data_IF_819813659540
#
_entry.id   IF_819813659540
#
_cell.length_a   1.000
_cell.length_b   1.000
_cell.length_c   1.000
_cell.angle_alpha   90.00
_cell.angle_beta   90.00
_cell.angle_gamma   90.00
#
_symmetry.space_group_name_H-M   'P 1'
#
loop_
_entity.id
_entity.type
_entity.pdbx_description
1 polymer ?
#
# COMPACT_ATOMS: atom_id res chain seq x y z
N UNK A 1 -3.32 -1.09 6.30
CA UNK A 1 -2.77 0.66 6.86
C UNK A 1 -1.26 -0.02 7.23
N UNK A 2 -0.27 0.22 6.31
CA UNK A 2 1.05 0.63 6.80
C UNK A 2 1.30 1.95 6.79
N UNK A 3 0.66 2.65 8.13
CA UNK A 3 1.20 3.82 8.52
C UNK A 3 1.98 3.96 9.81
N UNK A 4 3.22 2.72 9.50
CA UNK A 4 4.06 2.24 10.75
C UNK A 4 5.64 3.11 10.33
N UNK A 5 6.37 3.23 11.42
CA UNK A 5 7.59 3.65 11.22
C UNK A 5 8.46 2.82 10.16
N UNK A 6 7.96 1.61 10.42
CA UNK A 6 8.65 0.54 9.20
C UNK A 6 8.70 0.94 7.90
N UNK A 7 7.40 1.52 7.29
CA UNK A 7 7.18 1.86 5.67
C UNK A 7 8.22 3.00 5.78
N UNK A 8 8.18 3.85 6.45
CA UNK A 8 9.29 5.08 6.31
C UNK A 8 11.02 5.35 5.98
N UNK A 9 11.38 3.50 7.29
CA UNK A 9 12.50 3.14 7.18
C UNK A 9 12.61 2.43 5.97
N UNK A 10 11.72 1.71 5.22
CA UNK A 10 12.02 1.65 4.27
C UNK A 10 11.80 2.22 2.84
N UNK A 11 11.08 2.99 2.54
CA UNK A 11 11.16 3.87 1.97
C UNK A 11 12.64 4.56 2.04
N UNK A 12 13.13 4.90 3.19
CA UNK A 12 14.30 6.07 3.21
C UNK A 12 15.37 4.74 2.57
N UNK A 13 15.88 3.78 3.12
CA UNK A 13 16.40 2.66 2.46
C UNK A 13 16.77 2.64 1.47
N UNK A 14 15.89 2.59 0.69
CA UNK A 14 15.66 1.91 -0.79
C UNK A 14 15.73 3.44 -1.60
N UNK A 15 15.38 4.64 -1.54
CA UNK A 15 15.63 5.90 -1.89
C UNK A 15 16.86 6.38 -1.93
N UNK A 16 17.42 6.51 -0.80
CA UNK A 16 18.19 7.70 -0.43
C UNK A 16 19.55 7.61 -1.31
N UNK A 17 20.32 6.14 -1.36
CA UNK A 17 21.91 5.77 -2.07
C UNK A 17 21.56 6.33 -3.60
N UNK A 18 20.59 6.30 -4.57
CA UNK A 18 20.54 6.77 -5.35
C UNK A 18 20.07 8.13 -5.81
N UNK A 19 18.78 8.51 -4.54
CA UNK A 19 18.24 10.25 -5.09
C UNK A 19 18.83 11.39 -4.65
N UNK A 20 19.89 10.81 -3.17
CA UNK A 20 20.75 11.65 -3.02
C UNK A 20 21.98 12.21 -3.84
N UNK A 21 22.57 11.53 -4.20
CA UNK A 21 23.39 11.57 -5.23
C UNK A 21 22.90 12.67 -6.58
N UNK A 22 21.96 11.97 -7.33
CA UNK A 22 21.49 13.07 -7.71
C UNK A 22 20.78 14.55 -7.66
N UNK A 23 20.03 14.26 -6.31
CA UNK A 23 19.84 15.75 -6.03
C UNK A 23 20.86 16.33 -5.11
N UNK A 24 21.80 16.14 -4.78
CA UNK A 24 22.79 16.92 -5.12
C UNK A 24 23.40 17.47 -6.34
N UNK A 25 23.75 16.83 -7.19
CA UNK A 25 23.64 17.17 -8.46
C UNK A 25 22.30 17.96 -9.38
N UNK A 26 21.10 17.75 -8.92
CA UNK A 26 20.50 18.37 -9.38
C UNK A 26 20.33 19.73 -8.76
N UNK A 27 20.58 19.60 -7.25
CA UNK A 27 20.56 21.09 -6.21
C UNK A 27 21.82 21.91 -6.85
N UNK A 28 23.09 21.09 -6.83
CA UNK A 28 24.50 21.94 -7.81
C UNK A 28 23.88 22.47 -9.37
N UNK A 29 23.20 22.04 -9.61
CA UNK A 29 22.49 22.67 -11.00
C UNK A 29 21.77 23.66 -10.67
N UNK A 30 20.44 23.54 -9.95
CA UNK A 30 19.48 24.24 -9.68
C UNK A 30 19.95 25.45 -9.34
N UNK A 31 21.52 25.67 -8.47
CA UNK A 31 22.33 26.89 -8.14
C UNK A 31 22.65 27.52 -9.20
N UNK A 32 23.24 26.85 -9.98
CA UNK A 32 23.76 26.94 -10.85
C UNK A 32 22.88 27.70 -12.44
N UNK A 33 21.87 28.21 -12.27
CA UNK A 33 21.54 29.18 -13.48
C UNK A 33 21.20 28.56 -14.65
N UNK A 34 20.41 27.70 -14.98
CA UNK A 34 19.46 27.31 -16.32
C UNK A 34 18.60 26.55 -16.44
N UNK A 35 17.51 26.17 -15.54
CA UNK A 35 16.43 25.07 -15.85
C UNK A 35 15.10 25.78 -16.03
N UNK A 36 15.08 26.03 -17.69
CA UNK A 36 13.86 26.30 -17.74
C UNK A 36 12.56 25.26 -17.74
N UNK A 37 11.82 25.51 -16.97
CA UNK A 37 10.39 24.51 -16.96
C UNK A 37 10.15 23.16 -17.79
N UNK A 38 10.54 22.29 -16.82
CA UNK A 38 10.26 20.87 -17.56
C UNK A 38 8.99 20.55 -16.28
N UNK A 39 8.50 20.26 -16.48
CA UNK A 39 7.05 19.65 -15.24
C UNK A 39 7.81 18.48 -14.84
N UNK A 40 7.87 18.47 -13.58
CA UNK A 40 8.96 17.63 -13.32
C UNK A 40 7.71 16.44 -12.79
N UNK A 41 7.10 15.80 -13.25
CA UNK A 41 6.75 14.86 -12.92
C UNK A 41 7.23 13.87 -11.72
N UNK A 42 6.64 13.82 -10.49
CA UNK A 42 7.67 12.86 -9.62
C UNK A 42 7.41 11.37 -9.88
N UNK A 43 8.60 10.61 -10.57
CA UNK A 43 8.33 9.14 -10.81
C UNK A 43 7.48 8.46 -9.93
N UNK A 44 6.79 7.98 -10.27
CA UNK A 44 5.90 7.02 -9.62
C UNK A 44 5.82 6.24 -8.96
N UNK A 45 6.39 5.38 -7.71
CA UNK A 45 6.46 4.15 -7.36
C UNK A 45 5.42 3.56 -7.17
N UNK A 46 5.35 2.52 -7.18
CA UNK A 46 3.78 1.55 -6.78
C UNK A 46 3.55 1.92 -5.58
N UNK A 47 4.77 1.77 -4.44
CA UNK A 47 4.93 1.71 -3.08
C UNK A 47 3.88 3.15 -2.62
N UNK A 48 3.84 4.06 -3.15
CA UNK A 48 3.26 5.62 -3.75
C UNK A 48 2.18 5.48 -3.66
N UNK A 49 1.03 4.25 -4.83
CA UNK A 49 -0.24 4.16 -4.60
C UNK A 49 -0.79 3.43 -3.40
N UNK A 50 0.11 3.02 -2.27
CA UNK A 50 -0.36 2.53 -0.92
C UNK A 50 -0.88 3.14 0.13
N UNK A 51 -0.37 4.56 -0.65
CA UNK A 51 0.20 5.69 0.66
C UNK A 51 -2.03 6.08 0.39
N UNK A 52 -2.72 6.24 1.52
CA UNK A 52 -3.64 6.80 2.08
C UNK A 52 -3.70 8.43 1.55
N UNK A 53 -3.05 8.92 1.68
CA UNK A 53 -2.74 10.22 0.55
C UNK A 53 -2.56 10.16 -0.72
N UNK A 54 -2.40 9.47 -1.64
CA UNK A 54 -2.03 8.49 -3.11
C UNK A 54 -3.11 9.72 -3.64
N UNK A 55 -2.93 10.34 -4.60
CA UNK A 55 -3.83 10.57 -5.82
C UNK A 55 -4.60 9.25 -6.63
N UNK A 56 -3.88 8.53 -7.01
CA UNK A 56 -4.50 6.70 -7.15
C UNK A 56 -5.47 6.99 -5.84
N UNK A 57 -5.32 6.77 -4.70
CA UNK A 57 -6.17 5.61 -3.70
C UNK A 57 -7.28 6.88 -3.39
N UNK A 58 -7.33 8.41 -3.56
CA UNK A 58 -8.10 9.43 -3.11
C UNK A 58 -9.10 9.45 -4.14
N UNK A 59 -8.73 8.78 -5.72
CA UNK A 59 -9.64 9.08 -6.90
C UNK A 59 -10.28 7.66 -6.65
N UNK A 60 -9.72 6.41 -7.25
CA UNK A 60 -9.96 5.08 -7.04
C UNK A 60 -11.06 4.77 -5.68
N UNK A 61 -10.61 5.41 -4.16
CA UNK A 61 -11.07 4.71 -3.34
C UNK A 61 -12.26 4.48 -2.89
N UNK A 62 -13.06 5.24 -3.24
CA UNK A 62 -14.38 5.51 -3.38
C UNK A 62 -15.29 4.82 -4.26
N UNK A 63 -14.59 3.76 -5.57
CA UNK A 63 -15.62 3.29 -6.50
C UNK A 63 -15.58 1.68 -5.41
N UNK A 64 -16.73 0.95 -5.23
CA UNK A 64 -17.02 -0.26 -4.86
C UNK A 64 -16.77 -1.03 -5.49
N UNK A 65 -16.58 -2.20 -5.88
CA UNK A 65 -16.94 -3.36 -6.72
C UNK A 65 -18.56 -3.43 -7.25
N UNK A 66 -19.01 -3.50 -8.09
CA UNK A 66 -19.91 -3.34 -8.89
C UNK A 66 -20.73 -5.26 -9.09
N UNK A 67 -19.93 -6.07 -8.96
CA UNK A 67 -19.81 -7.71 -9.05
C UNK A 67 -19.81 -7.88 -7.67
N UNK A 68 -20.77 -9.39 -7.45
CA UNK A 68 -20.49 -10.59 -6.74
C UNK A 68 -19.02 -10.91 -6.41
N UNK A 69 -18.24 -10.50 -5.13
CA UNK A 69 -16.87 -10.80 -4.62
C UNK A 69 -16.65 -11.58 -3.27
N UNK A 70 -16.13 -12.14 -2.88
CA UNK A 70 -15.49 -12.55 -1.80
C UNK A 70 -14.38 -12.00 -1.09
N UNK A 71 -14.46 -11.33 0.24
CA UNK A 71 -13.66 -11.36 0.82
C UNK A 71 -12.69 -11.94 1.94
N UNK A 72 -11.54 -12.32 1.50
CA UNK A 72 -10.46 -13.13 2.33
C UNK A 72 -9.21 -12.13 2.42
N UNK A 73 -9.04 -12.52 3.99
CA UNK A 73 -8.62 -11.46 4.43
C UNK A 73 -7.32 -11.99 5.44
N UNK A 74 -6.46 -12.05 5.58
CA UNK A 74 -5.15 -11.97 6.60
C UNK A 74 -5.24 -11.59 7.96
N UNK A 75 -4.97 -12.89 8.90
CA UNK A 75 -4.89 -11.76 10.47
C UNK A 75 -3.60 -12.71 11.07
N UNK A 76 -3.10 -12.26 11.28
CA UNK A 76 -1.79 -12.31 11.59
C UNK A 76 -1.88 -13.29 13.52
N UNK A 77 -3.01 -12.53 14.18
CA UNK A 77 -3.02 -13.04 15.28
C UNK A 77 -4.35 -12.87 15.34
N UNK A 78 -5.56 -14.16 16.18
CA UNK A 78 -6.72 -14.02 17.17
C UNK A 78 -6.92 -13.45 17.61
N UNK A 79 -6.78 -11.88 17.67
CA UNK A 79 -7.04 -11.17 19.03
C UNK A 79 -8.24 -10.26 18.89
N UNK A 80 -8.58 -9.51 19.79
CA UNK A 80 -9.97 -8.78 19.21
C UNK A 80 -9.54 -7.81 18.28
N UNK A 81 -11.14 -7.26 17.96
CA UNK A 81 -11.09 -6.82 16.62
C UNK A 81 -10.24 -5.51 16.20
N UNK A 82 -10.09 -4.80 17.05
CA UNK A 82 -9.13 -3.46 17.05
C UNK A 82 -7.81 -3.80 16.53
N UNK A 83 -7.28 -4.64 16.58
CA UNK A 83 -5.94 -5.17 16.16
C UNK A 83 -5.50 -6.20 14.92
N UNK A 84 -6.70 -6.35 14.22
CA UNK A 84 -6.95 -7.38 13.36
C UNK A 84 -6.04 -6.53 11.60
N UNK A 85 -4.52 -7.34 12.08
CA UNK A 85 -3.65 -7.10 10.64
C UNK A 85 -3.26 -8.10 10.47
N UNK A 86 -2.63 -8.68 9.16
CA UNK A 86 -1.78 -9.47 8.31
C UNK A 86 -0.17 -9.21 8.01
N UNK A 87 -0.43 -8.52 9.41
CA UNK A 87 1.35 -7.46 9.75
C UNK A 87 1.78 -6.86 8.41
N UNK A 88 0.99 -6.53 7.20
CA UNK A 88 1.38 -5.60 6.37
C UNK A 88 -0.37 -4.51 6.34
N UNK A 89 -1.14 -4.73 6.23
CA UNK A 89 -2.04 -4.28 6.21
C UNK A 89 -3.28 -4.94 7.04
N UNK A 90 -3.71 -3.71 7.89
CA UNK A 90 -5.00 -3.65 8.69
C UNK A 90 -6.36 -4.22 7.81
N UNK A 91 -6.83 -4.97 9.03
CA UNK A 91 -8.41 -5.08 8.75
C UNK A 91 -9.36 -4.24 8.13
N UNK A 92 -9.73 -3.04 8.75
CA UNK A 92 -10.05 -1.79 8.38
C UNK A 92 -9.91 -1.50 7.19
N UNK A 93 -8.56 -1.50 6.53
CA UNK A 93 -7.96 -1.06 5.43
C UNK A 93 -8.42 -2.28 4.19
N UNK A 94 -8.48 -3.35 4.46
CA UNK A 94 -9.02 -4.62 3.61
C UNK A 94 -10.37 -4.61 3.60
N UNK A 95 -11.01 -4.34 4.86
CA UNK A 95 -12.49 -4.68 4.86
C UNK A 95 -13.02 -3.63 3.45
N UNK A 96 -13.91 -4.12 2.83
CA UNK A 96 -15.13 -3.47 1.89
C UNK A 96 -16.15 -4.00 2.18
N UNK A 97 -17.19 -3.01 1.47
CA UNK A 97 -18.59 -3.23 1.68
C UNK A 97 -19.18 -3.78 0.88
N UNK A 98 -20.49 -5.26 1.72
CA UNK A 98 -21.04 -5.82 0.68
C UNK A 98 -20.47 -6.89 -0.06
N UNK A 99 -19.49 -7.92 0.51
CA UNK A 99 -19.00 -8.95 0.07
C UNK A 99 -20.65 -10.26 0.19
N UNK A 100 -19.92 -11.15 -0.66
CA UNK A 100 -20.49 -12.47 -0.37
C UNK A 100 -20.36 -12.95 0.41
N UNK A 101 -19.36 -12.97 0.93
CA UNK A 101 -18.36 -13.67 2.04
C UNK A 101 -17.39 -12.62 2.59
N UNK A 102 -17.08 -12.42 4.01
CA UNK A 102 -15.71 -12.19 4.14
C UNK A 102 -15.52 -13.22 5.12
N UNK A 103 -14.33 -13.43 5.26
CA UNK A 103 -13.53 -14.64 5.85
C UNK A 103 -12.42 -14.04 6.51
N UNK A 104 -12.02 -13.79 7.41
CA UNK A 104 -10.63 -13.90 8.71
C UNK A 104 -9.97 -15.21 8.41
N UNK A 105 -8.73 -15.60 7.62
CA UNK A 105 -7.75 -16.22 8.26
C UNK A 105 -6.73 -16.02 9.08
N UNK A 106 -6.59 -16.70 9.83
CA UNK A 106 -5.02 -16.95 10.75
C UNK A 106 -4.17 -17.28 10.10
N UNK A 107 -3.49 -15.60 9.65
CA UNK A 107 -1.95 -15.73 8.16
C UNK A 107 -1.63 -14.58 8.53
N UNK A 108 -0.51 -14.33 7.92
CA UNK A 108 0.54 -13.39 7.64
C UNK A 108 0.07 -12.92 5.94
N UNK A 109 0.59 -12.16 5.40
CA UNK A 109 -0.14 -11.46 4.13
C UNK A 109 -0.22 -12.09 3.14
N UNK A 110 0.35 -13.28 3.29
CA UNK A 110 -0.05 -14.87 2.22
C UNK A 110 -1.62 -15.48 2.31
N UNK A 111 -2.24 -14.98 2.57
CA UNK A 111 -3.72 -15.66 2.97
C UNK A 111 -3.85 -16.70 1.44
N UNK A 112 -3.54 -16.05 0.25
CA UNK A 112 -3.59 -17.27 -0.86
C UNK A 112 -3.24 -18.47 -1.19
N UNK A 113 -2.38 -18.79 0.07
CA UNK A 113 -1.77 -20.40 -0.03
C UNK A 113 -2.17 -21.19 1.20
N UNK A 114 -3.24 -21.21 1.85
CA UNK A 114 -3.88 -21.41 3.11
C UNK A 114 -5.73 -21.80 2.21
N UNK A 115 -5.35 -23.32 2.61
CA UNK A 115 -6.18 -23.95 2.63
C UNK A 115 -8.07 -23.65 2.44
N UNK A 116 -8.26 -22.54 3.66
CA UNK A 116 -9.73 -22.34 2.97
C UNK A 116 -9.76 -21.06 2.28
N UNK A 117 -8.82 -20.17 1.77
CA UNK A 117 -8.71 -19.58 0.84
C UNK A 117 -9.21 -20.22 -0.58
N UNK A 118 -9.03 -21.76 -0.40
CA UNK A 118 -9.72 -22.26 -2.11
C UNK A 118 -10.47 -22.77 -1.74
N UNK A 119 -11.09 -22.98 -0.41
CA UNK A 119 -12.48 -23.65 -0.40
C UNK A 119 -13.25 -22.50 -0.25
N UNK A 120 -12.82 -20.81 -0.56
CA UNK A 120 -13.81 -20.14 -0.52
C UNK A 120 -14.12 -19.66 -1.77
N UNK A 121 -13.51 -19.94 -2.75
CA UNK A 121 -13.29 -19.83 -4.09
C UNK A 121 -13.82 -20.53 -5.31
N UNK A 122 -14.67 -21.86 -4.55
CA UNK A 122 -14.86 -23.17 -5.58
C UNK A 122 -16.04 -22.92 -5.50
#
# INVERSE_FOLDING_TARGET
>A
MAEGILGSIARFLFIIPKEVTKKFEEGYKYLSADYKNKDIVPKVYGVDGLAPKSLFMKVTGRYKPEVKFHSIIGNSKLVDLDWISDTVVSYESSHLENPESEMLIQSEHSVQTHLPTFLEVK
#
